data_IF_919911938636
#
_entry.id   IF_919911938636
#
_cell.length_a   1.000
_cell.length_b   1.000
_cell.length_c   1.000
_cell.angle_alpha   90.00
_cell.angle_beta   90.00
_cell.angle_gamma   90.00
#
_symmetry.space_group_name_H-M   'P 1'
#
loop_
_entity.id
_entity.type
_entity.pdbx_description
1 polymer ?
#
# COMPACT_ATOMS: atom_id res chain seq x y z
N UNK A 1 -36.11 -38.71 74.69
CA UNK A 1 -37.33 -39.38 73.57
C UNK A 1 -37.37 -37.73 73.41
N UNK A 2 -37.90 -37.24 71.75
CA UNK A 2 -38.18 -36.16 71.75
C UNK A 2 -39.17 -35.48 71.82
N UNK A 3 -40.28 -34.37 72.13
CA UNK A 3 -39.68 -33.51 70.60
C UNK A 3 -39.70 -32.36 70.99
N UNK A 4 -38.16 -30.99 70.16
CA UNK A 4 -38.82 -30.68 68.65
C UNK A 4 -39.88 -29.66 68.54
N UNK A 5 -38.89 -28.39 68.44
CA UNK A 5 -39.40 -27.02 67.69
C UNK A 5 -40.74 -26.12 67.83
N UNK A 6 -39.99 -24.92 67.44
CA UNK A 6 -40.56 -23.47 67.43
C UNK A 6 -39.65 -22.44 67.35
N UNK A 7 -40.22 -21.35 66.12
CA UNK A 7 -38.94 -21.01 65.61
C UNK A 7 -39.17 -19.17 66.12
N UNK A 8 -38.44 -17.93 66.26
CA UNK A 8 -38.90 -16.75 65.70
C UNK A 8 -38.79 -15.68 66.43
N UNK A 9 -38.17 -14.25 65.93
CA UNK A 9 -37.94 -13.16 66.56
C UNK A 9 -37.43 -12.45 67.58
N UNK A 10 -36.54 -11.67 67.37
CA UNK A 10 -36.37 -10.51 68.79
C UNK A 10 -35.68 -9.66 67.92
N UNK A 11 -36.36 -8.57 68.06
CA UNK A 11 -36.30 -7.23 67.34
C UNK A 11 -35.48 -6.56 68.93
N UNK A 12 -34.29 -5.90 68.42
CA UNK A 12 -33.34 -5.03 69.14
C UNK A 12 -32.61 -3.80 68.51
N UNK A 13 -32.68 -2.62 69.13
CA UNK A 13 -32.43 -1.30 69.13
C UNK A 13 -32.76 -0.73 70.57
N UNK A 14 -32.18 0.04 70.83
CA UNK A 14 -30.87 1.11 70.59
C UNK A 14 -29.54 1.33 71.32
N UNK A 15 -28.54 2.04 70.64
CA UNK A 15 -27.92 2.81 71.24
C UNK A 15 -26.94 2.83 72.33
N UNK A 16 -25.34 2.88 71.91
CA UNK A 16 -24.39 2.86 72.36
C UNK A 16 -23.81 4.08 71.49
N UNK A 17 -23.01 5.38 72.32
CA UNK A 17 -22.47 6.45 71.90
C UNK A 17 -21.09 5.94 71.80
N UNK A 18 -20.52 6.69 70.70
CA UNK A 18 -19.13 6.84 70.17
C UNK A 18 -18.17 8.05 70.56
N UNK A 19 -17.42 7.61 71.09
CA UNK A 19 -16.27 8.66 71.38
C UNK A 19 -15.15 8.94 70.20
N UNK A 20 -14.96 9.86 69.38
CA UNK A 20 -13.84 9.84 68.51
C UNK A 20 -13.67 11.39 68.21
N UNK A 21 -12.39 11.69 68.54
CA UNK A 21 -11.27 12.92 68.81
C UNK A 21 -10.69 13.32 66.90
N UNK A 22 -10.40 14.15 66.79
CA UNK A 22 -9.41 15.28 66.52
C UNK A 22 -8.65 15.00 64.96
N UNK A 23 -9.31 15.93 64.18
CA UNK A 23 -8.92 16.11 62.61
C UNK A 23 -7.42 16.87 62.71
N UNK A 24 -6.88 16.12 61.57
CA UNK A 24 -5.77 16.64 61.10
C UNK A 24 -6.07 17.17 59.98
N UNK A 25 -5.42 18.44 59.59
CA UNK A 25 -5.17 19.02 58.28
C UNK A 25 -4.17 18.41 57.24
N UNK A 26 -4.62 18.50 55.85
CA UNK A 26 -3.83 18.10 54.95
C UNK A 26 -4.17 19.32 53.96
N UNK A 27 -2.94 20.17 53.25
CA UNK A 27 -3.28 21.72 53.19
C UNK A 27 -4.17 21.30 51.31
N UNK A 28 -5.44 22.02 51.31
CA UNK A 28 -6.11 22.51 50.31
C UNK A 28 -5.40 22.50 48.50
N UNK A 29 -4.78 22.67 48.36
CA UNK A 29 -3.52 23.76 47.28
C UNK A 29 -3.58 22.61 46.12
N UNK A 30 -3.47 21.24 46.56
CA UNK A 30 -3.05 20.23 45.46
C UNK A 30 -4.22 19.40 44.66
N UNK A 31 -5.64 20.23 44.86
CA UNK A 31 -7.02 19.68 44.31
C UNK A 31 -7.69 20.31 42.86
N UNK A 32 -6.96 21.67 42.91
CA UNK A 32 -8.00 22.25 41.82
C UNK A 32 -7.03 22.22 40.67
N UNK A 33 -6.69 21.97 39.78
CA UNK A 33 -5.79 21.72 38.26
C UNK A 33 -5.74 19.69 38.00
N UNK A 34 -7.14 19.69 37.57
CA UNK A 34 -7.37 18.73 36.97
C UNK A 34 -8.97 18.45 36.76
N UNK A 35 -9.65 19.45 36.37
CA UNK A 35 -11.46 18.96 35.56
C UNK A 35 -11.86 20.02 34.77
N UNK A 36 -11.35 19.88 33.70
CA UNK A 36 -11.64 20.53 32.22
C UNK A 36 -11.72 19.37 31.38
N UNK A 37 -12.15 17.98 31.10
CA UNK A 37 -12.15 17.41 30.52
C UNK A 37 -13.69 17.38 29.84
N UNK A 38 -13.74 18.20 28.82
CA UNK A 38 -14.94 17.83 28.14
C UNK A 38 -15.52 16.60 27.61
N UNK A 39 -14.99 15.41 28.25
CA UNK A 39 -15.58 13.96 28.33
C UNK A 39 -16.64 13.79 28.92
N UNK A 40 -17.57 13.09 28.17
CA UNK A 40 -18.81 12.23 29.13
C UNK A 40 -18.57 11.88 30.52
N UNK A 41 -18.37 12.39 31.79
CA UNK A 41 -18.29 11.22 32.73
C UNK A 41 -19.27 10.24 33.37
N UNK A 42 -20.49 9.89 32.14
CA UNK A 42 -21.71 9.23 32.30
C UNK A 42 -21.33 7.68 31.11
N UNK A 43 -19.93 7.11 31.54
CA UNK A 43 -20.17 5.65 30.27
C UNK A 43 -21.03 4.79 31.20
N UNK A 44 -21.53 4.76 31.52
CA UNK A 44 -23.17 3.65 31.94
C UNK A 44 -23.14 3.10 30.47
N UNK A 45 -22.24 1.38 30.89
CA UNK A 45 -22.32 0.96 29.48
C UNK A 45 -23.77 0.54 29.36
N UNK A 46 -24.39 0.29 28.42
CA UNK A 46 -25.70 -0.14 28.26
C UNK A 46 -25.35 -1.33 28.31
N UNK A 47 -26.56 -2.02 29.24
CA UNK A 47 -26.57 -3.07 29.65
C UNK A 47 -27.56 -4.20 28.96
N UNK A 48 -27.65 -3.89 27.65
CA UNK A 48 -28.78 -3.99 26.28
C UNK A 48 -27.61 -4.46 25.02
N UNK A 49 -27.86 -5.39 25.06
CA UNK A 49 -27.48 -6.00 23.52
C UNK A 49 -27.98 -4.66 22.43
N UNK A 50 -27.13 -4.31 21.56
CA UNK A 50 -27.54 -3.47 20.38
C UNK A 50 -28.67 -3.72 19.70
N UNK A 51 -30.41 -2.93 19.86
CA UNK A 51 -31.44 -3.45 18.90
C UNK A 51 -30.70 -4.24 17.68
N UNK A 52 -32.11 -4.53 16.81
CA UNK A 52 -31.86 -5.34 15.29
C UNK A 52 -31.29 -4.15 14.51
N UNK A 53 -31.83 -3.28 14.57
CA UNK A 53 -31.26 -1.64 13.56
C UNK A 53 -30.14 -1.38 13.63
N UNK A 54 -29.75 -1.18 14.95
CA UNK A 54 -28.02 -0.64 15.58
C UNK A 54 -27.30 -2.06 14.71
N UNK A 55 -27.33 -3.53 15.04
CA UNK A 55 -26.61 -3.89 14.93
C UNK A 55 -25.92 -4.03 13.68
N UNK A 56 -27.31 -4.32 12.32
CA UNK A 56 -27.53 -3.67 11.29
C UNK A 56 -26.69 -2.64 10.78
N UNK A 57 -26.65 -1.46 11.46
CA UNK A 57 -25.84 -0.54 11.18
C UNK A 57 -23.88 -0.71 11.36
N UNK A 58 -24.04 -1.08 13.03
CA UNK A 58 -22.74 -1.57 13.11
C UNK A 58 -21.94 -2.53 12.26
N UNK A 59 -22.94 -3.61 11.49
CA UNK A 59 -22.35 -4.82 10.44
C UNK A 59 -21.81 -3.95 9.08
N UNK A 60 -22.45 -2.74 8.96
CA UNK A 60 -21.96 -1.73 7.67
C UNK A 60 -20.61 -0.83 7.62
N UNK A 61 -20.22 -1.01 9.31
CA UNK A 61 -18.61 -0.40 9.61
C UNK A 61 -17.63 -1.88 9.82
N UNK A 62 -17.95 -3.38 10.39
CA UNK A 62 -17.27 -3.93 10.52
C UNK A 62 -16.88 -4.49 9.40
N UNK A 63 -15.19 -4.59 9.10
CA UNK A 63 -14.86 -5.32 7.98
C UNK A 63 -14.86 -6.84 8.13
N UNK A 64 -15.49 -7.03 6.83
CA UNK A 64 -16.05 -8.31 6.16
C UNK A 64 -17.39 -8.73 6.37
N UNK A 65 -18.05 -8.21 6.84
CA UNK A 65 -19.38 -8.13 7.32
C UNK A 65 -20.26 -7.03 7.05
N UNK A 66 -20.09 -6.44 6.37
CA UNK A 66 -21.04 -5.35 5.42
C UNK A 66 -20.95 -5.90 4.14
N UNK A 67 -22.29 -6.13 3.83
CA UNK A 67 -23.00 -6.53 2.10
C UNK A 67 -22.72 -5.55 1.24
N UNK A 68 -21.72 -5.93 -0.05
CA UNK A 68 -20.81 -5.54 -1.20
C UNK A 68 -22.14 -5.24 -2.08
N UNK A 69 -23.23 -3.90 -2.04
CA UNK A 69 -23.84 -3.58 -2.86
C UNK A 69 -23.90 -3.28 -3.88
N UNK A 70 -24.44 -3.43 -5.27
CA UNK A 70 -23.97 -2.75 -6.30
C UNK A 70 -24.89 -1.75 -6.83
N UNK A 71 -26.31 -0.96 -5.82
CA UNK A 71 -26.87 -0.31 -6.21
C UNK A 71 -26.07 1.05 -7.06
N UNK A 72 -27.09 1.76 -7.65
CA UNK A 72 -26.84 3.13 -7.91
C UNK A 72 -26.54 4.13 -6.88
N UNK A 73 -27.45 4.08 -5.98
CA UNK A 73 -27.48 4.31 -4.37
C UNK A 73 -26.11 4.41 -3.92
N UNK A 74 -25.55 3.19 -4.08
CA UNK A 74 -24.32 3.35 -2.88
C UNK A 74 -23.15 3.82 -4.19
N UNK A 75 -23.32 4.27 -5.30
CA UNK A 75 -22.14 5.16 -5.87
C UNK A 75 -22.43 6.58 -6.11
N UNK A 76 -23.68 7.11 -5.45
CA UNK A 76 -23.71 8.48 -5.25
C UNK A 76 -23.26 9.06 -4.14
N UNK A 77 -22.51 10.03 -3.47
CA UNK A 77 -22.61 10.08 -2.54
C UNK A 77 -23.19 10.79 -1.39
N UNK A 78 -23.56 10.88 -0.24
CA UNK A 78 -24.42 11.30 0.75
C UNK A 78 -24.09 12.89 1.56
N UNK A 79 -24.49 14.16 0.88
CA UNK A 79 -24.42 15.59 1.29
C UNK A 79 -24.35 15.08 2.99
N UNK A 80 -24.05 16.14 4.05
CA UNK A 80 -22.48 16.54 3.23
C UNK A 80 -21.81 15.96 2.62
N UNK A 81 -20.68 16.31 1.86
CA UNK A 81 -19.51 15.77 1.63
C UNK A 81 -18.28 15.45 2.53
N UNK A 82 -17.98 16.13 3.45
CA UNK A 82 -16.78 16.28 4.16
C UNK A 82 -16.91 14.66 5.28
N UNK A 83 -18.67 14.09 5.43
CA UNK A 83 -18.73 13.24 6.03
C UNK A 83 -18.18 11.81 5.14
N UNK A 84 -18.38 11.90 4.03
CA UNK A 84 -17.95 10.55 3.46
C UNK A 84 -16.47 10.60 3.35
N UNK A 85 -15.96 11.35 3.47
CA UNK A 85 -13.93 11.74 3.48
C UNK A 85 -13.51 10.77 5.02
N UNK A 86 -14.28 10.71 5.83
CA UNK A 86 -13.94 10.18 7.20
C UNK A 86 -13.99 8.81 6.85
N UNK A 87 -12.74 8.17 7.58
CA UNK A 87 -12.91 6.78 7.69
C UNK A 87 -14.04 6.15 8.71
N UNK A 88 -14.89 5.41 8.08
CA UNK A 88 -15.73 4.45 8.90
C UNK A 88 -15.88 3.64 9.29
N UNK A 89 -14.71 2.75 8.94
CA UNK A 89 -14.50 1.20 9.29
C UNK A 89 -13.93 1.14 10.27
N UNK A 90 -14.25 0.03 11.23
CA UNK A 90 -13.92 -0.23 12.84
C UNK A 90 -12.80 -0.95 12.58
N UNK A 91 -11.74 -1.15 13.14
CA UNK A 91 -10.83 -2.15 13.45
C UNK A 91 -11.22 -3.20 13.94
N UNK A 92 -11.13 -4.53 13.26
CA UNK A 92 -11.99 -5.49 13.55
C UNK A 92 -11.09 -6.65 14.69
N UNK A 93 -11.97 -6.77 15.18
CA UNK A 93 -11.56 -7.38 16.65
C UNK A 93 -11.43 -8.69 16.44
N UNK A 94 -10.11 -8.86 17.54
CA UNK A 94 -9.05 -10.35 17.32
C UNK A 94 -7.99 -10.08 16.04
N UNK A 95 -8.13 -9.61 15.30
CA UNK A 95 -6.70 -9.34 14.47
C UNK A 95 -5.79 -8.95 15.04
N UNK A 96 -4.42 -9.58 14.83
CA UNK A 96 -3.20 -9.41 15.35
C UNK A 96 -2.45 -8.04 15.04
N UNK A 97 -1.92 -7.20 15.81
CA UNK A 97 -1.53 -6.00 15.81
C UNK A 97 0.01 -6.11 15.98
N UNK A 98 0.62 -5.69 15.07
CA UNK A 98 2.61 -5.09 15.78
C UNK A 98 2.27 -3.98 16.68
N UNK A 99 2.70 -4.62 17.92
CA UNK A 99 3.59 -3.04 18.97
C UNK A 99 4.24 -3.78 19.99
N UNK A 100 3.92 -3.59 21.13
CA UNK A 100 4.59 -3.90 22.30
C UNK A 100 4.57 -5.18 22.60
N UNK A 101 3.42 -5.76 22.51
CA UNK A 101 2.91 -7.20 22.87
C UNK A 101 3.17 -8.44 21.78
N UNK A 102 3.05 -7.66 20.53
CA UNK A 102 3.39 -8.81 19.42
C UNK A 102 4.41 -8.26 18.17
N UNK A 103 5.37 -8.97 17.66
CA UNK A 103 6.18 -8.62 17.04
C UNK A 103 6.03 -8.81 15.42
N UNK A 104 6.45 -8.09 14.56
CA UNK A 104 5.78 -8.48 13.11
C UNK A 104 6.38 -9.71 12.44
N UNK A 105 7.03 -10.25 13.15
CA UNK A 105 7.22 -12.04 12.78
C UNK A 105 6.45 -12.79 13.17
N UNK A 106 5.80 -12.76 14.32
CA UNK A 106 4.49 -13.44 15.27
C UNK A 106 3.17 -13.16 14.11
N UNK A 107 3.00 -11.88 13.63
CA UNK A 107 1.84 -11.24 12.47
C UNK A 107 1.94 -12.00 11.66
N UNK A 108 3.32 -12.17 10.65
CA UNK A 108 3.19 -12.81 9.14
C UNK A 108 3.24 -14.70 10.07
N UNK A 109 3.69 -14.89 10.62
CA UNK A 109 3.65 -16.32 11.18
C UNK A 109 2.11 -17.05 11.12
N UNK A 110 1.51 -16.09 11.74
CA UNK A 110 -0.29 -15.69 11.90
C UNK A 110 -0.59 -16.21 10.62
N UNK A 111 -0.20 -14.98 9.99
CA UNK A 111 -0.75 -15.01 8.95
C UNK A 111 -0.72 -16.26 8.01
N UNK A 112 0.46 -16.84 7.50
CA UNK A 112 0.62 -17.94 7.09
C UNK A 112 0.42 -19.40 7.63
N UNK A 113 0.24 -19.52 8.40
CA UNK A 113 -0.64 -20.58 9.56
C UNK A 113 -2.22 -20.53 9.76
N UNK A 114 -2.62 -19.69 8.64
CA UNK A 114 -4.14 -19.66 8.94
C UNK A 114 -4.27 -20.58 7.57
N UNK A 115 -5.42 -21.47 8.45
CA UNK A 115 -5.81 -22.57 7.00
C UNK A 115 -7.24 -21.86 6.67
N UNK A 116 -7.65 -21.15 6.95
CA UNK A 116 -9.01 -20.43 5.99
C UNK A 116 -8.95 -19.02 5.43
N UNK A 117 -9.69 -18.95 4.79
CA UNK A 117 -9.30 -17.37 3.87
C UNK A 117 -9.12 -16.30 4.80
N UNK A 118 -8.48 -15.41 4.99
CA UNK A 118 -8.50 -14.02 6.09
C UNK A 118 -8.84 -12.81 5.03
N UNK A 119 -9.59 -12.13 5.35
CA UNK A 119 -9.77 -10.70 4.90
C UNK A 119 -8.48 -10.09 5.37
N UNK A 120 -7.64 -9.43 4.18
CA UNK A 120 -6.40 -8.91 4.67
C UNK A 120 -7.13 -7.23 4.23
N UNK A 121 -7.57 -7.01 3.45
CA UNK A 121 -8.10 -5.81 3.31
C UNK A 121 -9.80 -5.33 2.64
N UNK A 122 -9.92 -4.13 3.17
CA UNK A 122 -11.63 -3.52 2.98
C UNK A 122 -11.23 -2.44 2.59
N UNK A 123 -12.25 -1.90 1.41
CA UNK A 123 -12.15 -0.26 0.94
C UNK A 123 -13.09 0.94 1.91
N UNK A 124 -13.02 1.83 2.37
CA UNK A 124 -14.26 2.57 2.37
C UNK A 124 -15.03 2.25 1.09
N UNK A 125 -16.45 3.08 0.96
CA UNK A 125 -17.19 3.48 0.14
C UNK A 125 -16.59 4.53 -0.65
N UNK A 126 -16.38 4.26 -1.86
CA UNK A 126 -15.60 4.75 -2.83
C UNK A 126 -16.44 5.99 -3.54
N UNK A 127 -17.74 6.59 -2.97
CA UNK A 127 -18.65 7.55 -3.50
C UNK A 127 -18.32 8.66 -4.32
N UNK A 128 -17.12 9.08 -3.18
CA UNK A 128 -16.34 10.64 -3.70
C UNK A 128 -15.80 10.45 -5.12
N UNK A 129 -15.13 9.49 -4.96
CA UNK A 129 -14.30 8.78 -6.36
C UNK A 129 -15.11 8.41 -7.18
N UNK A 130 -16.28 8.23 -7.34
CA UNK A 130 -17.57 8.08 -8.90
C UNK A 130 -17.80 9.51 -9.19
N UNK A 131 -18.47 10.14 -7.92
CA UNK A 131 -18.18 11.48 -8.45
C UNK A 131 -17.22 12.42 -9.49
N UNK A 132 -16.41 12.17 -8.58
CA UNK A 132 -15.03 12.71 -9.40
C UNK A 132 -14.47 12.26 -11.02
N UNK A 133 -14.59 10.68 -10.78
CA UNK A 133 -14.73 9.80 -12.29
C UNK A 133 -16.07 10.65 -13.12
N UNK A 134 -16.91 10.89 -12.72
CA UNK A 134 -18.18 11.10 -13.63
C UNK A 134 -18.00 12.68 -13.92
N UNK A 135 -17.42 14.16 -13.44
CA UNK A 135 -17.12 15.13 -13.66
C UNK A 135 -16.18 14.99 -14.49
N UNK A 136 -15.19 14.55 -14.45
CA UNK A 136 -14.26 14.55 -15.10
C UNK A 136 -14.43 13.70 -16.73
N UNK A 137 -14.98 12.58 -16.38
CA UNK A 137 -15.58 12.08 -17.89
C UNK A 137 -16.15 13.17 -18.39
N UNK A 138 -16.91 13.61 -17.92
CA UNK A 138 -18.12 15.16 -18.89
C UNK A 138 -17.44 16.36 -19.47
N UNK A 139 -16.38 16.52 -18.80
CA UNK A 139 -15.06 17.49 -18.88
C UNK A 139 -14.33 17.42 -19.92
N UNK A 140 -13.67 16.01 -20.16
CA UNK A 140 -13.07 15.53 -21.28
C UNK A 140 -14.00 15.36 -22.54
N UNK A 141 -14.86 14.28 -22.27
CA UNK A 141 -15.98 14.49 -23.34
C UNK A 141 -16.19 15.34 -24.14
N UNK A 142 -16.43 16.68 -23.42
CA UNK A 142 -16.36 17.75 -23.73
C UNK A 142 -15.69 18.85 -24.67
N UNK A 143 -14.70 18.97 -23.64
CA UNK A 143 -13.26 18.88 -24.73
C UNK A 143 -13.21 18.61 -25.98
N UNK A 144 -13.03 16.93 -25.89
CA UNK A 144 -12.66 16.17 -26.54
C UNK A 144 -13.20 16.65 -27.95
N UNK A 145 -15.05 16.45 -28.20
CA UNK A 145 -15.80 16.98 -28.81
C UNK A 145 -15.72 18.07 -30.03
N UNK A 146 -15.57 19.20 -29.10
CA UNK A 146 -14.88 20.40 -29.13
C UNK A 146 -13.91 20.41 -30.10
N UNK A 147 -12.77 20.25 -29.52
CA UNK A 147 -11.83 19.88 -30.26
C UNK A 147 -11.85 18.94 -31.46
N UNK A 148 -12.20 17.96 -31.64
CA UNK A 148 -12.28 17.81 -32.73
C UNK A 148 -13.03 18.32 -33.74
N UNK A 149 -14.27 19.01 -33.44
CA UNK A 149 -14.93 19.89 -34.45
C UNK A 149 -13.89 20.83 -35.12
N UNK A 150 -13.08 21.41 -33.93
CA UNK A 150 -12.46 22.40 -34.42
C UNK A 150 -11.22 21.56 -35.35
N UNK A 151 -10.60 20.72 -34.99
CA UNK A 151 -9.67 19.61 -35.76
C UNK A 151 -10.18 19.79 -37.42
N UNK A 152 -11.67 19.20 -37.48
CA UNK A 152 -12.62 19.11 -38.30
C UNK A 152 -12.16 20.32 -39.45
N UNK A 153 -13.24 21.40 -38.63
CA UNK A 153 -13.19 23.05 -39.64
C UNK A 153 -12.20 23.15 -39.88
N UNK A 154 -10.81 23.26 -39.24
CA UNK A 154 -9.36 23.43 -39.58
C UNK A 154 -8.65 22.67 -41.01
N UNK A 155 -8.87 21.43 -40.81
CA UNK A 155 -8.30 20.49 -41.77
C UNK A 155 -9.02 20.89 -43.08
N UNK A 156 -10.59 21.15 -43.13
CA UNK A 156 -11.12 21.45 -44.21
C UNK A 156 -11.06 22.90 -45.24
N UNK A 157 -10.82 23.74 -43.92
CA UNK A 157 -10.45 25.31 -44.01
C UNK A 157 -9.05 24.95 -44.90
N UNK A 158 -8.04 24.70 -44.50
CA UNK A 158 -6.70 24.24 -45.28
C UNK A 158 -6.87 23.30 -46.54
N UNK A 159 -8.04 22.40 -46.86
CA UNK A 159 -8.11 21.62 -47.66
C UNK A 159 -8.56 22.55 -48.95
N UNK A 160 -9.42 23.50 -48.38
CA UNK A 160 -10.61 24.65 -49.25
C UNK A 160 -9.75 26.22 -50.01
N UNK A 161 -8.90 26.40 -48.81
CA UNK A 161 -8.05 27.37 -49.42
C UNK A 161 -6.56 27.04 -50.62
N UNK A 162 -6.16 25.77 -49.70
CA UNK A 162 -5.16 25.17 -51.04
C UNK A 162 -4.31 26.36 -51.01
N UNK A 163 -3.77 26.98 -50.02
CA UNK A 163 -2.58 27.98 -50.43
C UNK A 163 -1.25 27.34 -51.23
N UNK A 164 -1.16 26.09 -50.95
CA UNK A 164 -0.15 25.54 -51.95
C UNK A 164 -0.18 24.56 -53.45
N UNK A 165 -1.15 25.03 -53.63
CA UNK A 165 -1.51 25.15 -55.16
C UNK A 165 -1.63 23.23 -55.12
N UNK A 166 -1.68 22.51 -54.58
CA UNK A 166 -1.48 20.84 -54.95
C UNK A 166 -2.48 20.17 -55.84
N UNK A 167 -2.13 19.28 -56.34
CA UNK A 167 -3.01 18.52 -57.10
C UNK A 167 -3.68 17.70 -56.18
N UNK A 168 -4.70 17.27 -56.74
CA UNK A 168 -6.22 16.40 -56.20
C UNK A 168 -5.94 15.52 -54.80
N UNK A 169 -4.79 14.88 -55.79
CA UNK A 169 -4.08 13.80 -54.69
C UNK A 169 -3.56 13.73 -53.58
N UNK A 170 -2.53 14.65 -53.85
CA UNK A 170 -1.40 15.37 -52.83
C UNK A 170 -2.03 16.20 -51.52
N UNK A 171 -3.60 17.47 -52.10
CA UNK A 171 -4.13 18.26 -51.25
C UNK A 171 -5.09 17.01 -50.62
N UNK A 172 -5.67 15.84 -50.80
CA UNK A 172 -6.40 14.67 -50.00
C UNK A 172 -5.48 14.03 -48.90
N UNK A 173 -4.14 13.85 -49.12
CA UNK A 173 -3.24 13.85 -48.63
C UNK A 173 -2.80 14.54 -47.46
N UNK A 174 -2.47 15.92 -47.70
CA UNK A 174 -2.29 16.89 -47.04
C UNK A 174 -3.37 17.14 -46.06
N UNK A 175 -5.17 16.99 -46.10
CA UNK A 175 -6.05 17.40 -45.63
C UNK A 175 -5.99 15.74 -44.41
N UNK A 176 -5.86 14.58 -44.39
CA UNK A 176 -5.63 13.74 -43.64
C UNK A 176 -4.90 13.92 -42.47
N UNK A 177 -3.58 14.32 -43.14
CA UNK A 177 -2.65 14.58 -42.37
C UNK A 177 -2.67 16.00 -41.43
N UNK A 178 -3.22 16.91 -42.11
CA UNK A 178 -3.42 18.31 -40.93
C UNK A 178 -4.45 17.75 -39.94
N UNK A 179 -5.75 17.10 -40.46
CA UNK A 179 -7.03 16.62 -39.44
C UNK A 179 -6.04 15.51 -38.29
N UNK A 180 -5.49 14.91 -38.84
CA UNK A 180 -4.34 13.58 -37.84
C UNK A 180 -3.83 15.15 -36.54
N UNK A 181 -3.12 16.03 -37.54
CA UNK A 181 -2.15 16.89 -36.82
C UNK A 181 -3.15 17.80 -35.72
N UNK A 182 -4.01 18.10 -36.08
CA UNK A 182 -5.07 18.83 -35.10
C UNK A 182 -6.46 18.11 -34.45
N UNK A 183 -6.30 16.81 -34.92
CA UNK A 183 -7.20 16.23 -34.06
C UNK A 183 -6.74 15.20 -33.03
N UNK A 184 -5.27 15.01 -33.17
CA UNK A 184 -4.81 14.66 -32.11
C UNK A 184 -4.99 14.84 -30.49
N UNK A 185 -4.97 16.45 -30.64
CA UNK A 185 -5.23 16.64 -29.12
C UNK A 185 -6.45 16.55 -28.21
N UNK A 186 -7.64 16.22 -29.51
CA UNK A 186 -9.11 15.66 -29.15
C UNK A 186 -9.22 14.35 -28.97
N UNK A 187 -8.16 13.59 -29.36
CA UNK A 187 -7.88 11.87 -29.61
C UNK A 187 -7.67 12.05 -28.09
N UNK A 188 -7.05 12.73 -27.59
CA UNK A 188 -5.98 12.61 -26.52
C UNK A 188 -7.16 12.63 -25.41
N UNK A 189 -7.74 13.53 -25.14
CA UNK A 189 -9.00 14.22 -24.45
C UNK A 189 -10.06 12.87 -24.24
N UNK A 190 -10.67 12.46 -25.52
CA UNK A 190 -11.02 11.46 -25.26
C UNK A 190 -10.95 9.55 -25.04
N UNK A 191 -9.30 9.81 -25.11
CA UNK A 191 -8.96 8.57 -24.63
C UNK A 191 -8.93 8.29 -23.07
N UNK A 192 -8.46 10.52 -22.18
CA UNK A 192 -8.62 10.26 -21.21
C UNK A 192 -10.12 10.50 -20.60
N UNK A 193 -11.19 10.67 -20.98
CA UNK A 193 -12.29 10.30 -20.71
C UNK A 193 -12.90 9.16 -20.93
N UNK A 194 -12.48 8.11 -21.57
CA UNK A 194 -12.56 6.40 -21.41
C UNK A 194 -11.76 5.70 -20.37
N UNK A 195 -10.17 6.44 -19.96
CA UNK A 195 -9.56 5.94 -18.84
C UNK A 195 -10.20 6.49 -17.36
N UNK A 196 -10.72 7.79 -17.17
CA UNK A 196 -11.57 8.17 -16.34
C UNK A 196 -13.02 7.23 -16.10
N UNK A 197 -13.55 6.67 -16.56
CA UNK A 197 -15.19 5.97 -17.08
C UNK A 197 -15.13 4.67 -16.85
N UNK A 198 -13.77 4.29 -17.56
CA UNK A 198 -12.70 2.43 -16.60
C UNK A 198 -12.02 2.16 -15.59
N UNK A 199 -11.83 3.72 -14.92
CA UNK A 199 -11.34 3.52 -13.44
C UNK A 199 -11.55 2.82 -12.85
N UNK A 200 -12.74 2.84 -12.05
CA UNK A 200 -13.56 2.32 -10.81
C UNK A 200 -13.46 1.15 -11.05
N UNK A 201 -13.19 0.54 -12.71
CA UNK A 201 -12.98 -1.33 -12.91
C UNK A 201 -11.92 -1.91 -12.23
N UNK A 202 -11.11 -1.11 -11.83
CA UNK A 202 -9.83 -1.16 -11.51
C UNK A 202 -9.41 -1.33 -9.66
N UNK A 203 -10.54 -0.64 -9.58
CA UNK A 203 -10.77 0.11 -7.83
C UNK A 203 -10.99 -1.27 -7.06
N UNK A 204 -9.98 -1.72 -6.11
CA UNK A 204 -9.86 -2.90 -5.45
C UNK A 204 -11.14 -2.70 -4.22
N UNK A 205 -12.36 -3.20 -4.03
CA UNK A 205 -13.40 -2.99 -2.65
C UNK A 205 -12.55 -4.38 -2.17
N UNK A 206 -12.67 -4.80 -1.55
CA UNK A 206 -12.44 -6.50 -0.91
C UNK A 206 -11.01 -7.56 -1.23
N UNK A 207 -10.41 -7.73 -0.77
CA UNK A 207 -9.07 -8.21 -0.64
C UNK A 207 -9.15 -9.45 0.64
N UNK A 208 -8.89 -10.79 0.29
CA UNK A 208 -8.52 -11.99 0.72
C UNK A 208 -8.29 -12.82 0.65
N UNK A 209 -6.75 -12.85 1.58
CA UNK A 209 -5.85 -13.96 1.47
C UNK A 209 -6.19 -15.49 1.48
N UNK A 210 -5.98 -16.04 -0.01
CA UNK A 210 -6.51 -17.43 0.25
C UNK A 210 -4.93 -18.33 0.59
N UNK A 211 -5.01 -18.83 1.83
CA UNK A 211 -3.90 -19.52 2.26
C UNK A 211 -3.91 -21.25 1.60
N UNK A 212 -2.89 -21.81 1.24
CA UNK A 212 -3.07 -23.09 0.26
C UNK A 212 -0.75 -22.99 -0.20
N UNK A 213 -0.86 -24.19 -0.89
CA UNK A 213 0.24 -25.00 -1.32
C UNK A 213 0.82 -23.81 -1.84
N UNK A 214 0.20 -22.79 -2.50
CA UNK A 214 0.14 -21.72 -3.56
C UNK A 214 -0.38 -20.70 -2.63
N UNK A 215 0.20 -19.37 -2.53
CA UNK A 215 -0.62 -18.32 -1.96
C UNK A 215 -1.62 -17.54 -3.51
N UNK A 216 -2.61 -17.41 -2.56
CA UNK A 216 -3.11 -16.84 -3.66
C UNK A 216 -4.46 -15.42 -2.90
N UNK A 217 -4.54 -14.39 -3.51
CA UNK A 217 -5.37 -13.64 -3.22
C UNK A 217 -6.36 -13.92 -3.86
N UNK A 218 -7.31 -13.20 -3.47
CA UNK A 218 -8.90 -12.99 -4.02
C UNK A 218 -9.32 -11.82 -3.94
N UNK A 219 -9.72 -11.09 -4.90
CA UNK A 219 -10.17 -9.45 -4.31
C UNK A 219 -11.17 -8.93 -5.82
N UNK A 220 -12.39 -8.64 -5.48
CA UNK A 220 -13.37 -7.66 -5.59
C UNK A 220 -13.12 -6.23 -6.48
N UNK A 221 -13.45 -6.02 -7.75
CA UNK A 221 -13.34 -4.81 -7.97
C UNK A 221 -14.89 -4.16 -8.20
N UNK A 222 -15.32 -2.94 -8.99
CA UNK A 222 -16.21 -2.13 -9.66
C UNK A 222 -16.99 -3.16 -10.41
N UNK A 223 -17.82 -3.21 -10.55
CA UNK A 223 -18.47 -3.42 -12.36
C UNK A 223 -18.32 -2.30 -12.81
N UNK A 224 -17.99 -2.15 -14.32
CA UNK A 224 -18.66 -1.02 -15.21
C UNK A 224 -20.10 -0.06 -14.82
N UNK A 225 -20.72 -1.15 -15.37
CA UNK A 225 -22.71 -0.58 -14.71
C UNK A 225 -22.64 -1.23 -13.67
N UNK A 226 -23.51 0.06 -12.37
CA UNK A 226 -24.62 -0.13 -11.37
C UNK A 226 -25.10 -1.39 -11.61
N UNK A 227 -25.61 -1.83 -10.81
CA UNK A 227 -26.61 -3.06 -10.79
C UNK A 227 -26.22 -4.54 -11.24
N UNK A 228 -24.93 -4.70 -11.70
CA UNK A 228 -23.95 -5.82 -12.18
C UNK A 228 -23.82 -6.59 -11.23
N UNK A 229 -23.25 -8.00 -11.16
CA UNK A 229 -22.80 -8.73 -10.03
C UNK A 229 -21.24 -7.84 -10.18
N UNK A 230 -20.41 -7.85 -8.71
CA UNK A 230 -18.74 -7.73 -8.40
C UNK A 230 -17.81 -8.75 -9.32
N UNK A 231 -17.40 -8.44 -10.44
CA UNK A 231 -16.15 -9.10 -10.54
C UNK A 231 -15.26 -9.80 -9.56
N UNK A 232 -15.28 -10.78 -9.54
CA UNK A 232 -13.98 -11.66 -8.92
C UNK A 232 -12.81 -12.30 -9.53
N UNK A 233 -11.48 -11.70 -8.77
CA UNK A 233 -10.49 -11.93 -9.65
C UNK A 233 -9.84 -12.92 -8.34
N UNK A 234 -9.25 -14.04 -8.77
CA UNK A 234 -8.24 -14.94 -7.95
C UNK A 234 -6.74 -14.53 -8.48
N UNK A 235 -5.97 -14.39 -8.06
CA UNK A 235 -4.47 -14.03 -8.40
C UNK A 235 -3.28 -15.07 -7.77
N UNK A 236 -2.55 -15.90 -7.99
CA UNK A 236 -1.43 -16.42 -7.41
C UNK A 236 -0.35 -14.59 -6.34
N UNK A 237 -0.22 -14.75 -5.07
CA UNK A 237 0.46 -13.84 -4.63
C UNK A 237 1.95 -13.45 -5.65
N UNK A 238 2.42 -14.27 -6.61
CA UNK A 238 3.95 -14.09 -6.61
C UNK A 238 3.16 -13.20 -7.77
N UNK A 239 2.34 -12.87 -8.50
CA UNK A 239 2.05 -12.58 -10.14
C UNK A 239 1.44 -10.79 -9.27
N UNK A 240 1.23 -10.85 -7.92
CA UNK A 240 1.08 -9.49 -7.46
C UNK A 240 2.26 -8.79 -7.67
N UNK A 241 2.70 -7.43 -7.63
CA UNK A 241 4.09 -7.07 -7.10
C UNK A 241 3.70 -5.11 -7.25
N UNK A 242 3.93 -4.79 -6.04
CA UNK A 242 4.19 -3.27 -5.83
C UNK A 242 5.40 -2.85 -6.75
N UNK A 243 5.15 -1.21 -7.14
CA UNK A 243 6.38 -0.91 -7.59
C UNK A 243 7.16 -1.16 -6.52
N UNK A 244 8.52 -0.95 -6.70
CA UNK A 244 9.75 -1.07 -5.85
C UNK A 244 9.75 0.46 -4.92
N UNK A 245 9.79 1.55 -5.53
CA UNK A 245 9.55 2.85 -5.02
C UNK A 245 8.36 3.43 -4.06
N UNK A 246 7.13 2.62 -4.89
CA UNK A 246 5.97 2.70 -4.18
C UNK A 246 5.51 1.52 -2.77
N UNK A 247 5.93 1.93 -1.95
CA UNK A 247 5.99 1.79 -0.18
C UNK A 247 4.55 1.74 0.10
N UNK A 248 3.88 0.75 1.09
CA UNK A 248 2.19 1.16 1.08
C UNK A 248 2.40 1.62 2.52
N UNK A 249 3.61 1.39 3.56
CA UNK A 249 3.56 1.81 4.82
C UNK A 249 4.50 2.83 4.75
N UNK A 250 3.62 4.36 5.27
CA UNK A 250 4.00 5.35 5.82
C UNK A 250 4.04 5.91 6.78
N UNK A 251 3.52 4.91 7.77
CA UNK A 251 3.76 5.27 9.71
C UNK A 251 2.92 6.23 9.89
N UNK A 252 2.18 6.40 8.96
CA UNK A 252 0.93 7.50 9.37
C UNK A 252 -0.46 7.02 9.05
N UNK A 253 -2.02 7.34 10.16
CA UNK A 253 -2.66 6.50 10.18
C UNK A 253 -2.54 5.52 10.89
N UNK A 254 -3.94 4.88 11.58
CA UNK A 254 -4.25 3.80 12.17
C UNK A 254 -3.59 2.56 11.53
N UNK A 255 -3.30 2.03 10.44
CA UNK A 255 -2.85 1.22 10.17
C UNK A 255 -1.51 1.67 9.28
N UNK A 256 -0.69 2.95 9.49
CA UNK A 256 0.31 3.51 9.21
C UNK A 256 0.35 3.25 7.92
N UNK A 257 -0.72 3.47 6.96
CA UNK A 257 -0.66 3.62 5.39
C UNK A 257 -1.22 4.87 4.68
N UNK A 258 -1.31 6.18 5.33
CA UNK A 258 -2.14 6.79 4.74
C UNK A 258 -1.24 8.15 4.63
N UNK A 259 -1.37 8.38 3.65
CA UNK A 259 -1.04 9.42 2.72
C UNK A 259 -1.65 10.76 2.57
N UNK A 260 -1.06 11.71 2.75
CA UNK A 260 -1.57 13.21 2.29
C UNK A 260 -1.29 13.84 0.77
N UNK A 261 -0.54 12.82 0.15
CA UNK A 261 0.20 13.16 -1.22
C UNK A 261 -0.90 12.15 -2.03
N UNK A 262 -0.65 11.02 -1.86
CA UNK A 262 -1.18 10.40 -2.56
C UNK A 262 -2.79 8.85 -1.97
N UNK A 263 -3.66 9.10 -2.39
CA UNK A 263 -4.50 8.75 -1.72
C UNK A 263 -4.77 6.87 -2.01
N UNK A 264 -4.12 6.77 -3.05
CA UNK A 264 -3.84 4.77 -3.70
C UNK A 264 -2.50 4.52 -3.64
N UNK A 265 -2.65 3.58 -3.88
CA UNK A 265 -1.41 2.79 -4.42
C UNK A 265 -1.43 1.50 -5.66
N UNK A 266 -0.61 1.29 -6.00
CA UNK A 266 -0.99 0.52 -7.69
C UNK A 266 -0.15 -0.67 -7.47
N UNK A 267 -0.99 -2.16 -7.69
CA UNK A 267 -0.72 -3.45 -7.50
C UNK A 267 -0.20 -3.52 -8.85
N UNK A 268 0.50 -4.13 -9.67
CA UNK A 268 0.78 -4.83 -10.82
C UNK A 268 0.49 -6.33 -10.80
N UNK A 269 -0.23 -6.56 -11.61
CA UNK A 269 -0.37 -7.94 -11.94
C UNK A 269 0.60 -8.40 -13.01
N UNK A 270 1.75 -9.54 -12.99
CA UNK A 270 2.62 -9.36 -13.70
C UNK A 270 2.09 -10.50 -15.27
N UNK A 271 1.14 -11.38 -14.93
CA UNK A 271 0.54 -12.36 -16.01
C UNK A 271 -0.06 -11.50 -17.17
N UNK A 272 -1.13 -10.54 -16.19
CA UNK A 272 -1.54 -9.74 -17.93
C UNK A 272 -1.41 -8.23 -17.71
N UNK A 273 -0.40 -8.02 -17.38
CA UNK A 273 0.02 -6.22 -16.53
C UNK A 273 -0.61 -5.69 -16.31
N UNK A 274 -1.94 -5.90 -15.87
CA UNK A 274 -3.12 -5.17 -15.42
C UNK A 274 -2.71 -4.54 -14.23
N UNK A 275 -2.89 -3.10 -13.82
CA UNK A 275 -2.92 -2.26 -12.81
C UNK A 275 -4.01 -2.32 -11.94
N UNK A 276 -4.01 -2.52 -10.90
CA UNK A 276 -4.95 -2.92 -9.82
C UNK A 276 -4.99 -1.59 -8.83
N UNK A 277 -5.97 -1.32 -8.61
CA UNK A 277 -5.65 0.59 -7.94
C UNK A 277 -6.47 -0.01 -6.32
N UNK A 278 -5.87 0.37 -5.29
CA UNK A 278 -6.02 0.24 -3.57
C UNK A 278 -6.08 1.23 -2.85
N UNK A 279 -6.81 1.68 -2.38
CA UNK A 279 -7.63 3.06 -1.97
C UNK A 279 -6.90 2.56 -0.52
N UNK A 280 -5.72 3.75 0.07
CA UNK A 280 -5.04 3.83 1.02
C UNK A 280 -5.93 3.87 2.71
N UNK A 281 -7.12 4.47 2.54
CA UNK A 281 -8.09 4.80 2.88
C UNK A 281 -9.09 3.64 3.05
N UNK A 282 -8.71 3.00 3.98
CA UNK A 282 -9.22 1.21 4.63
C UNK A 282 -9.24 0.46 5.62
N UNK A 283 -9.63 -1.14 5.69
CA UNK A 283 -9.11 -1.54 6.58
C UNK A 283 -8.05 -2.15 5.82
N UNK A 284 -7.15 -2.21 6.87
CA UNK A 284 -5.98 -3.25 6.62
C UNK A 284 -5.78 -4.65 8.02
N UNK A 285 -5.32 -5.55 7.08
CA UNK A 285 -4.88 -6.24 8.22
C UNK A 285 -3.80 -6.13 9.06
N UNK A 286 -4.22 -6.26 10.20
CA UNK A 286 -2.52 -5.56 10.83
C UNK A 286 -1.93 -4.34 11.07
N UNK A 287 -1.06 -3.89 9.71
CA UNK A 287 -0.51 -3.15 9.24
C UNK A 287 0.14 -2.96 8.04
N UNK A 288 0.46 -2.17 7.14
CA UNK A 288 0.66 -1.41 6.10
C UNK A 288 1.33 -2.27 6.08
N UNK A 289 2.85 -2.68 6.66
CA UNK A 289 4.26 -3.64 6.34
C UNK A 289 3.78 -5.35 6.09
N UNK A 290 2.32 -5.07 6.28
CA UNK A 290 2.36 -6.60 5.80
C UNK A 290 1.83 -6.72 4.36
N UNK A 291 1.30 -6.23 4.05
CA UNK A 291 1.49 -5.27 2.50
C UNK A 291 2.73 -5.22 1.85
N UNK A 292 3.76 -4.67 2.56
CA UNK A 292 5.06 -4.66 1.79
C UNK A 292 5.61 -6.09 1.85
N UNK A 293 5.43 -6.45 2.67
CA UNK A 293 5.36 -7.94 3.34
C UNK A 293 5.07 -8.88 1.12
N UNK A 294 4.15 -8.63 1.10
CA UNK A 294 3.15 -9.15 0.66
C UNK A 294 3.31 -8.84 -0.79
N UNK A 295 3.15 -7.44 -1.09
CA UNK A 295 3.67 -7.02 -2.94
C UNK A 295 4.64 -6.43 -2.80
N UNK A 296 5.23 -6.29 -1.66
CA UNK A 296 6.62 -5.64 -2.29
C UNK A 296 7.92 -7.03 -2.37
N UNK A 297 7.19 -7.68 -1.72
CA UNK A 297 8.19 -9.28 -2.03
C UNK A 297 9.41 -8.75 -1.07
N UNK A 298 9.29 -7.90 -0.24
CA UNK A 298 10.86 -7.44 0.48
C UNK A 298 10.87 -8.38 1.71
N UNK A 299 12.27 -8.24 2.58
CA UNK A 299 12.24 -9.64 3.15
C UNK A 299 11.64 -8.74 4.73
N UNK A 300 11.62 -10.30 5.26
CA UNK A 300 11.24 -9.45 6.78
C UNK A 300 11.62 -8.35 7.58
N UNK A 301 13.09 -8.49 7.30
CA UNK A 301 13.40 -6.81 8.38
C UNK A 301 13.47 -5.82 7.40
N UNK A 302 13.38 -5.76 6.40
CA UNK A 302 13.57 -4.31 5.57
C UNK A 302 11.91 -4.02 5.48
N UNK A 303 10.73 -5.24 5.54
CA UNK A 303 9.32 -4.70 5.65
C UNK A 303 9.05 -4.21 7.56
N UNK A 304 9.54 -5.07 8.20
CA UNK A 304 9.97 -4.57 9.84
C UNK A 304 10.34 -3.46 10.23
N UNK A 305 11.66 -2.56 9.57
CA UNK A 305 12.62 -1.80 9.44
C UNK A 305 11.22 -0.78 8.79
N UNK A 306 10.26 -0.74 7.95
CA UNK A 306 9.12 0.27 7.64
C UNK A 306 10.04 1.63 6.81
N UNK A 307 11.02 1.65 6.60
CA UNK A 307 11.66 3.26 6.06
C UNK A 307 11.64 3.36 4.66
N UNK A 308 11.38 4.38 4.44
CA UNK A 308 11.00 4.44 3.02
C UNK A 308 12.13 4.82 2.13
N UNK A 309 12.20 4.60 0.86
CA UNK A 309 13.47 4.53 -0.19
C UNK A 309 14.12 5.84 0.22
N UNK A 310 13.66 7.31 0.24
CA UNK A 310 14.14 8.22 0.32
C UNK A 310 15.52 8.03 1.72
N UNK A 311 14.78 7.77 2.39
CA UNK A 311 15.46 8.02 3.92
C UNK A 311 16.31 6.81 3.97
N UNK A 312 16.15 5.31 2.86
CA UNK A 312 17.34 4.92 2.90
C UNK A 312 18.61 5.64 2.32
N UNK A 313 18.17 5.95 1.69
CA UNK A 313 19.37 6.53 0.27
C UNK A 313 20.08 7.87 1.59
N UNK A 314 18.90 8.35 2.43
CA UNK A 314 19.55 9.57 3.10
C UNK A 314 20.17 8.78 3.85
N UNK A 315 20.43 8.25 4.71
CA UNK A 315 20.82 7.19 6.26
C UNK A 315 22.52 6.63 5.51
N UNK A 316 22.08 6.33 4.22
CA UNK A 316 23.48 5.57 3.42
C UNK A 316 24.09 6.74 2.66
N UNK A 317 23.92 7.77 2.20
CA UNK A 317 24.07 8.95 2.70
C UNK A 317 25.32 10.09 3.50
N UNK A 318 24.54 9.62 4.51
CA UNK A 318 24.99 10.14 6.12
C UNK A 318 25.77 9.07 6.40
N UNK A 319 25.77 7.70 6.54
CA UNK A 319 26.92 7.30 6.82
C UNK A 319 28.05 7.30 5.69
N UNK A 320 27.58 7.26 4.71
CA UNK A 320 28.95 7.26 3.73
C UNK A 320 29.74 8.67 3.76
N UNK A 321 29.23 9.92 4.42
CA UNK A 321 29.74 11.46 4.88
C UNK A 321 30.12 10.96 6.06
N UNK A 322 29.92 10.13 7.07
CA UNK A 322 30.66 10.03 8.59
C UNK A 322 32.11 9.17 7.88
N UNK A 323 31.71 8.16 7.02
CA UNK A 323 33.29 7.06 6.86
C UNK A 323 34.10 8.17 6.37
N UNK A 324 33.81 9.30 5.43
CA UNK A 324 34.42 9.90 4.38
C UNK A 324 35.24 11.23 5.72
N UNK A 325 34.46 11.43 6.57
CA UNK A 325 34.91 12.05 7.61
C UNK A 325 36.02 11.39 8.58
N UNK A 326 35.66 10.43 8.90
CA UNK A 326 36.24 9.89 9.64
C UNK A 326 37.75 9.19 8.78
N UNK A 327 37.72 8.94 7.62
CA UNK A 327 38.65 8.74 6.56
C UNK A 327 39.94 10.08 6.59
N UNK A 328 39.32 10.77 6.53
CA UNK A 328 39.57 12.57 6.29
C UNK A 328 40.71 12.37 7.72
N UNK A 329 39.92 12.26 8.96
CA UNK A 329 40.47 12.28 9.88
C UNK A 329 41.90 11.41 10.39
N UNK A 330 41.40 10.15 9.57
CA UNK A 330 42.66 9.03 9.65
C UNK A 330 43.94 9.49 8.75
N UNK A 331 43.64 9.64 7.49
CA UNK A 331 44.43 9.58 6.67
C UNK A 331 44.68 11.47 5.92
N UNK A 332 44.18 12.27 6.31
CA UNK A 332 44.48 13.65 5.92
C UNK A 332 43.40 13.74 4.70
N UNK A 333 43.92 15.06 3.93
CA UNK A 333 43.02 15.26 3.06
C UNK A 333 43.37 14.82 1.62
N UNK A 334 44.55 14.04 1.62
CA UNK A 334 45.01 13.01 0.57
C UNK A 334 44.43 11.28 0.80
N UNK A 335 43.92 10.68 1.90
CA UNK A 335 43.20 9.55 2.26
C UNK A 335 42.86 8.80 1.30
N UNK A 336 42.45 9.11 0.02
CA UNK A 336 41.98 8.62 -1.00
C UNK A 336 43.33 7.63 -2.23
N UNK A 337 44.28 8.86 -2.34
CA UNK A 337 45.40 8.04 -2.80
C UNK A 337 46.31 7.35 -1.37
N UNK A 338 46.30 7.57 -0.57
CA UNK A 338 47.13 6.37 -0.07
C UNK A 338 46.31 5.32 0.83
N UNK A 339 45.12 5.66 0.55
CA UNK A 339 44.33 4.12 0.88
C UNK A 339 44.76 3.52 -0.94
N UNK A 340 44.58 4.21 -1.97
CA UNK A 340 44.67 3.47 -3.19
C UNK A 340 46.28 3.08 -3.45
N UNK A 341 47.06 3.50 -3.13
CA UNK A 341 48.99 2.80 -2.75
C UNK A 341 49.07 2.10 -1.92
N UNK A 342 47.87 2.04 -0.69
CA UNK A 342 48.36 0.86 -0.16
C UNK A 342 47.66 -0.82 -0.70
N UNK A 343 46.31 -0.14 -1.26
CA UNK A 343 45.13 -1.48 -1.97
C UNK A 343 46.40 -1.66 -3.07
N UNK A 344 47.07 -1.05 -3.92
CA UNK A 344 47.67 -1.31 -5.19
C UNK A 344 49.30 -2.19 -4.40
N UNK A 345 50.10 -1.62 -3.64
CA UNK A 345 51.14 -2.37 -2.83
C UNK A 345 50.85 -3.74 -1.66
N UNK A 346 49.33 -4.05 -1.68
CA UNK A 346 48.87 -5.14 -1.48
C UNK A 346 48.64 -6.14 -2.29
N UNK A 347 48.02 -5.16 -3.51
CA UNK A 347 47.94 -6.23 -4.20
C UNK A 347 48.93 -6.70 -5.37
N UNK A 348 50.34 -6.07 -5.76
CA UNK A 348 51.13 -6.59 -5.80
C UNK A 348 51.89 -7.55 -4.78
N UNK A 349 51.91 -7.04 -3.70
CA UNK A 349 52.63 -8.45 -2.44
C UNK A 349 52.16 -9.94 -2.56
N UNK A 350 50.88 -9.63 -2.83
CA UNK A 350 49.92 -10.92 -3.46
C UNK A 350 50.25 -11.61 -4.58
N UNK A 351 50.53 -11.19 -5.53
CA UNK A 351 50.54 -11.00 -6.87
C UNK A 351 51.94 -11.87 -6.89
N UNK A 352 53.15 -11.25 -6.02
CA UNK A 352 54.45 -11.66 -6.14
C UNK A 352 54.69 -12.75 -5.32
N UNK A 353 53.81 -13.32 -4.14
CA UNK A 353 53.87 -14.14 -3.39
C UNK A 353 53.04 -15.11 -3.87
N UNK A 354 51.93 -14.77 -4.50
CA UNK A 354 51.55 -16.36 -5.65
C UNK A 354 52.27 -16.53 -6.81
N UNK A 355 52.85 -15.42 -7.41
CA UNK A 355 54.45 -15.64 -8.48
C UNK A 355 55.54 -16.58 -8.02
N UNK A 356 55.65 -16.09 -6.64
CA UNK A 356 56.69 -16.97 -5.54
C UNK A 356 56.64 -18.33 -5.00
N UNK A 357 55.04 -18.42 -5.06
CA UNK A 357 53.91 -19.59 -4.79
C UNK A 357 54.65 -20.65 -6.16
N UNK A 358 54.31 -20.00 -7.18
CA UNK A 358 54.49 -20.80 -8.39
C UNK A 358 55.79 -21.14 -9.00
N UNK A 359 56.50 -20.02 -8.82
CA UNK A 359 57.87 -20.11 -8.75
C UNK A 359 58.82 -21.32 -7.79
N UNK A 360 58.31 -21.41 -6.71
CA UNK A 360 58.81 -22.01 -5.55
C UNK A 360 58.55 -23.39 -5.75
N UNK A 361 57.37 -24.00 -6.66
CA UNK A 361 57.37 -25.14 -6.88
C UNK A 361 57.68 -25.34 -8.05
N UNK A 362 58.78 -25.03 -8.21
CA UNK A 362 59.93 -25.81 -9.42
C UNK A 362 60.19 -26.76 -9.13
N UNK A 363 59.12 -28.51 -8.39
CA UNK A 363 59.49 -29.48 -8.21
C UNK A 363 58.37 -30.44 -8.58
N UNK A 364 58.79 -30.48 -9.95
CA UNK A 364 58.25 -32.01 -10.55
C UNK A 364 57.10 -32.15 -10.52
N UNK A 365 55.66 -32.00 -11.46
CA UNK A 365 55.24 -32.95 -12.25
C UNK A 365 54.50 -32.25 -13.35
N UNK A 366 54.78 -33.26 -14.55
CA UNK A 366 54.88 -32.90 -15.95
C UNK A 366 53.14 -32.89 -15.99
N UNK A 367 52.91 -31.94 -17.22
CA UNK A 367 51.43 -31.53 -17.66
C UNK A 367 51.33 -33.09 -18.55
N UNK A 368 49.57 -33.49 -17.94
CA UNK A 368 49.57 -34.57 -18.47
C UNK A 368 49.03 -34.41 -20.41
N UNK A 369 49.57 -34.82 -21.52
CA UNK A 369 49.20 -35.25 -22.67
C UNK A 369 48.10 -35.94 -22.39
N UNK A 370 46.60 -34.68 -22.40
CA UNK A 370 45.19 -35.67 -22.98
C UNK A 370 44.56 -35.65 -24.50
N UNK A 371 44.27 -36.59 -24.49
CA UNK A 371 44.11 -37.41 -26.16
C UNK A 371 43.42 -36.36 -26.80
N UNK A 372 43.41 -36.36 -28.12
CA UNK A 372 42.49 -36.01 -28.98
C UNK A 372 41.68 -36.86 -29.15
N UNK A 373 40.26 -36.84 -29.28
CA UNK A 373 39.04 -37.51 -29.90
C UNK A 373 38.26 -36.36 -29.98
N UNK A 374 37.13 -36.79 -30.97
CA UNK A 374 36.07 -36.35 -31.89
C UNK A 374 35.15 -36.11 -31.22
N UNK A 375 34.39 -34.55 -31.29
CA UNK A 375 33.28 -34.55 -32.17
C UNK A 375 32.83 -33.12 -32.84
N UNK A 376 32.71 -32.79 -33.70
CA UNK A 376 31.75 -32.02 -34.56
C UNK A 376 30.77 -31.68 -33.87
N UNK A 377 30.57 -30.04 -34.09
CA UNK A 377 29.38 -29.60 -34.27
C UNK A 377 28.97 -27.99 -34.04
N UNK A 378 28.75 -27.43 -35.14
CA UNK A 378 28.13 -26.55 -35.26
C UNK A 378 27.14 -25.29 -34.07
N UNK A 379 27.96 -23.81 -34.59
CA UNK A 379 26.95 -23.04 -33.66
C UNK A 379 27.92 -21.84 -34.61
N UNK A 380 28.10 -21.29 -35.95
CA UNK A 380 27.06 -20.39 -37.07
C UNK A 380 27.23 -18.75 -35.88
N UNK A 381 28.26 -17.96 -36.21
CA UNK A 381 27.60 -16.64 -36.18
C UNK A 381 26.97 -16.35 -36.89
N UNK A 382 25.86 -14.81 -36.71
CA UNK A 382 25.50 -14.21 -37.24
C UNK A 382 25.94 -12.86 -36.74
N UNK A 383 26.55 -12.00 -37.18
CA UNK A 383 26.06 -10.68 -37.37
C UNK A 383 24.87 -10.17 -38.00
N UNK A 384 24.02 -9.48 -37.38
CA UNK A 384 23.67 -8.07 -38.15
C UNK A 384 22.99 -7.53 -36.57
#
# INVERSE_FOLDING_TARGET
MLPKAGLKLALGVPLARASQAQIARIPLQSLLCRCYSNLPQDFNPKKNLPSQGEWKHLKQHIPGEAEQTNELKDRIPKFPLGKENVPTLLPRPGVPRVGPNMTFRQVITILKNKTKPELIYESEPHRLYFLACFCCAIVFTVYGCVLLEYAWFQANKDYEENEKELAEVERKREWVISLGKYGIMGATMLFMAYQVVTFPTRLIRRMWYLPGPVEHVKFTSYPLLPGRPSPVYTIPLRDLSRKHHARIWTGKGFYGTADSSLFFFVLKEETTKKSWIVDRKGFFWSDGRVFDFLFGKETLAEAEAGVPYDEQIGIINREVKKKKKQLREEHGPFWQFKLGAKEFKNDLGKATDYVKGVSGKSGTKALPKDKKEAKNSRFRAKNK
#
